data_IF_485869588392
#
_entry.id   IF_485869588392
#
_cell.length_a   1.000
_cell.length_b   1.000
_cell.length_c   1.000
_cell.angle_alpha   90.00
_cell.angle_beta   90.00
_cell.angle_gamma   90.00
#
_symmetry.space_group_name_H-M   'P 1'
#
loop_
_entity.id
_entity.type
_entity.pdbx_description
1 polymer ?
#
# COMPACT_ATOMS: atom_id res chain seq x y z
N UNK A 1 5.74 -22.82 5.28
CA UNK A 1 6.23 -22.54 3.66
C UNK A 1 5.89 -20.66 4.09
N UNK A 2 6.74 -19.76 3.98
CA UNK A 2 6.55 -18.54 4.23
C UNK A 2 5.40 -18.01 3.16
N UNK A 3 4.38 -16.74 3.55
CA UNK A 3 4.16 -16.04 2.22
C UNK A 3 4.54 -15.38 1.85
N UNK A 4 4.51 -15.10 0.62
CA UNK A 4 4.73 -14.40 -0.62
C UNK A 4 4.53 -12.81 -0.83
N UNK A 5 4.98 -11.67 -1.03
CA UNK A 5 4.68 -10.63 -0.96
C UNK A 5 3.75 -10.37 -1.59
N UNK A 6 3.06 -11.04 -2.53
CA UNK A 6 1.77 -10.65 -2.73
C UNK A 6 0.92 -11.37 -1.95
N UNK A 7 0.80 -12.32 -1.56
CA UNK A 7 -0.05 -12.65 -0.33
C UNK A 7 -0.36 -12.18 0.65
N UNK A 8 0.74 -11.01 0.96
CA UNK A 8 0.52 -10.13 1.80
C UNK A 8 -0.11 -9.30 1.58
N UNK A 9 0.31 -8.75 0.00
CA UNK A 9 -0.90 -7.72 -0.09
C UNK A 9 -2.16 -7.76 -0.40
N UNK A 10 -2.96 -9.11 -0.65
CA UNK A 10 -3.96 -9.52 -0.98
C UNK A 10 -4.86 -9.37 0.14
N UNK A 11 -4.13 -10.10 1.57
CA UNK A 11 -4.58 -10.28 2.76
C UNK A 11 -4.82 -8.84 3.24
N UNK A 12 -4.15 -7.40 3.60
CA UNK A 12 -4.04 -6.38 3.62
C UNK A 12 -5.08 -5.79 2.99
N UNK A 13 -5.18 -6.23 1.32
CA UNK A 13 -6.43 -5.17 0.84
C UNK A 13 -7.58 -5.59 0.94
N UNK A 14 -8.05 -7.13 1.30
CA UNK A 14 -9.11 -7.45 1.43
C UNK A 14 -9.48 -6.94 3.02
N UNK A 15 -8.53 -7.28 4.14
CA UNK A 15 -8.97 -6.70 5.25
C UNK A 15 -9.06 -5.67 5.55
N UNK A 16 -8.36 -4.42 4.84
CA UNK A 16 -8.69 -2.86 4.90
C UNK A 16 -10.45 -2.39 4.24
N UNK A 17 -10.43 -3.46 3.16
CA UNK A 17 -11.44 -3.44 2.70
C UNK A 17 -13.15 -3.98 3.39
N UNK A 18 -12.89 -4.71 4.08
CA UNK A 18 -13.91 -5.31 5.05
C UNK A 18 -13.97 -4.60 6.31
N UNK A 19 -12.95 -4.01 6.78
CA UNK A 19 -12.93 -2.78 7.75
C UNK A 19 -13.58 -1.18 7.13
N UNK A 20 -13.20 -1.35 6.50
CA UNK A 20 -14.07 0.24 5.43
C UNK A 20 -15.49 -0.16 5.49
N UNK A 21 -16.01 -1.21 4.77
CA UNK A 21 -17.33 -1.59 4.93
C UNK A 21 -17.66 -1.58 6.40
N UNK A 22 -17.45 -2.51 7.26
CA UNK A 22 -17.88 -2.26 8.66
C UNK A 22 -18.22 -1.02 9.11
N UNK A 23 -17.08 0.14 8.97
CA UNK A 23 -17.04 1.49 9.35
C UNK A 23 -18.18 1.86 8.53
N UNK A 24 -18.34 2.18 7.12
CA UNK A 24 -19.46 2.77 6.27
C UNK A 24 -20.74 1.85 6.69
N UNK A 25 -20.54 0.88 7.16
CA UNK A 25 -21.76 0.31 7.31
C UNK A 25 -22.88 -0.35 6.40
N UNK A 26 -22.07 -0.25 4.86
CA UNK A 26 -23.00 -0.10 3.70
C UNK A 26 -21.85 -1.08 2.71
N UNK A 27 -21.89 -1.59 1.52
CA UNK A 27 -20.97 -2.05 0.48
C UNK A 27 -21.30 -0.86 -0.77
N UNK A 28 -21.72 0.19 -0.59
CA UNK A 28 -21.65 1.23 -1.67
C UNK A 28 -20.20 1.71 -1.76
N UNK A 29 -20.16 1.87 -3.09
CA UNK A 29 -18.43 1.85 -3.32
C UNK A 29 -18.37 3.52 -2.70
N UNK A 30 -18.94 4.64 -3.15
CA UNK A 30 -18.65 5.86 -2.45
C UNK A 30 -18.43 5.78 -1.02
N UNK A 31 -19.40 5.06 -0.24
CA UNK A 31 -19.45 5.22 1.15
C UNK A 31 -18.03 4.32 1.78
N UNK A 32 -17.82 2.95 1.04
CA UNK A 32 -16.72 2.63 1.49
C UNK A 32 -15.21 3.13 0.64
N UNK A 33 -14.95 3.82 -0.22
CA UNK A 33 -14.24 4.90 -0.44
C UNK A 33 -13.76 6.33 0.05
N UNK A 34 -15.10 6.95 0.76
CA UNK A 34 -15.07 7.50 1.73
C UNK A 34 -14.65 7.39 3.29
N UNK A 35 -14.81 6.01 3.80
CA UNK A 35 -14.13 5.38 4.93
C UNK A 35 -13.01 4.75 4.74
N UNK A 36 -11.89 4.40 3.44
CA UNK A 36 -10.63 4.25 3.37
C UNK A 36 -10.28 5.60 3.06
N UNK A 37 -10.35 6.83 2.50
CA UNK A 37 -9.62 8.17 2.69
C UNK A 37 -9.17 8.59 4.01
N UNK A 38 -7.98 8.24 3.45
CA UNK A 38 -7.08 9.14 5.26
C UNK A 38 -7.04 8.37 6.37
N UNK A 39 -7.72 7.04 6.04
CA UNK A 39 -7.56 5.76 6.80
C UNK A 39 -5.72 5.41 7.26
N UNK A 40 -5.64 5.14 8.57
CA UNK A 40 -4.59 4.62 9.13
C UNK A 40 -4.64 2.99 9.71
N UNK A 41 -3.48 2.76 9.24
CA UNK A 41 -3.78 1.12 9.66
C UNK A 41 -2.71 0.24 10.29
N UNK A 42 -2.71 -0.84 10.97
CA UNK A 42 -1.39 -1.61 10.93
C UNK A 42 -1.87 -3.05 11.11
N UNK A 43 -1.50 -3.63 10.31
CA UNK A 43 -1.80 -4.99 10.00
C UNK A 43 -0.61 -6.15 10.03
N UNK A 44 0.06 -6.27 8.58
CA UNK A 44 1.43 -7.61 8.53
C UNK A 44 2.28 -6.02 8.73
N UNK A 45 2.73 -5.03 8.48
CA UNK A 45 3.79 -4.27 8.82
C UNK A 45 3.65 -3.14 9.40
N UNK A 46 3.85 -1.65 9.57
CA UNK A 46 4.34 -1.18 10.68
C UNK A 46 3.26 0.44 10.20
N UNK A 47 3.02 0.89 10.66
CA UNK A 47 1.50 1.81 10.28
C UNK A 47 1.42 2.22 8.63
N UNK A 48 0.34 2.17 8.30
CA UNK A 48 0.10 2.15 6.90
C UNK A 48 -0.84 3.45 6.67
N UNK A 49 -1.15 3.70 5.64
CA UNK A 49 -2.15 5.01 5.70
C UNK A 49 -3.03 5.07 3.57
N UNK A 50 -3.86 4.34 3.88
CA UNK A 50 -4.68 4.84 2.58
C UNK A 50 -4.94 6.58 2.08
N UNK A 51 -4.10 7.06 1.19
CA UNK A 51 -4.25 8.35 0.84
C UNK A 51 -4.88 9.10 -0.14
N UNK A 52 -6.00 9.75 0.33
CA UNK A 52 -6.99 10.63 0.02
C UNK A 52 -7.24 10.93 -1.49
N UNK A 53 -6.39 12.11 -1.51
CA UNK A 53 -5.68 12.61 -3.16
C UNK A 53 -5.50 11.64 -3.88
N UNK A 54 -4.82 10.52 -4.16
CA UNK A 54 -4.26 9.62 -4.84
C UNK A 54 -4.65 8.09 -5.14
N UNK A 55 -4.95 7.55 -3.87
CA UNK A 55 -5.55 6.03 -3.04
C UNK A 55 -4.50 5.27 -3.04
N UNK A 56 -3.41 5.80 -3.09
CA UNK A 56 -1.85 5.38 -2.70
C UNK A 56 -1.81 4.85 -1.18
N UNK A 57 -2.12 3.56 -1.25
CA UNK A 57 -1.06 2.78 0.05
C UNK A 57 0.32 3.63 0.61
N UNK A 58 0.79 4.67 1.55
CA UNK A 58 1.58 5.07 1.79
C UNK A 58 2.14 4.28 2.85
N UNK A 59 3.17 3.48 3.11
CA UNK A 59 4.08 2.61 4.00
C UNK A 59 5.45 2.66 3.62
N UNK A 60 6.33 1.66 4.83
CA UNK A 60 7.17 1.66 4.76
C UNK A 60 7.96 0.88 3.46
N UNK A 61 8.99 1.45 2.83
CA UNK A 61 9.70 0.26 2.02
C UNK A 61 10.92 -0.14 2.44
N UNK A 62 11.24 -1.55 1.78
CA UNK A 62 12.40 -2.04 2.57
C UNK A 62 13.39 -2.19 1.36
N UNK A 63 14.60 -1.83 1.41
CA UNK A 63 16.28 -2.04 0.67
C UNK A 63 16.53 -3.71 1.15
N UNK A 64 16.56 -4.75 0.30
CA UNK A 64 16.46 -5.77 0.36
C UNK A 64 17.86 -5.98 -0.07
N UNK A 65 18.87 -7.12 0.60
CA UNK A 65 20.20 -7.31 -0.46
C UNK A 65 19.34 -9.25 -0.65
N UNK A 66 20.07 -9.53 -1.59
CA UNK A 66 19.88 -11.10 -2.22
C UNK A 66 21.26 -11.92 -1.40
N UNK A 67 20.92 -13.02 -0.93
CA UNK A 67 21.67 -14.09 -0.13
C UNK A 67 22.36 -14.80 -1.56
N UNK A 68 23.48 -15.12 -1.15
CA UNK A 68 23.83 -16.31 -2.09
C UNK A 68 23.00 -17.29 -2.23
N UNK A 69 22.88 -18.19 -3.28
CA UNK A 69 21.78 -19.08 -3.55
C UNK A 69 22.62 -20.18 -2.42
N UNK A 70 23.87 -20.43 -2.14
CA UNK A 70 24.37 -21.72 -1.63
C UNK A 70 23.74 -21.74 0.11
N UNK A 71 23.71 -19.89 0.84
CA UNK A 71 23.02 -19.71 1.93
C UNK A 71 21.60 -20.04 1.76
N UNK A 72 21.10 -19.57 1.01
CA UNK A 72 19.48 -19.73 0.39
C UNK A 72 19.08 -21.67 0.73
N UNK A 73 19.85 -22.14 0.34
CA UNK A 73 19.78 -24.01 -0.05
C UNK A 73 20.09 -24.36 1.52
N UNK A 74 20.69 -23.63 2.05
CA UNK A 74 20.56 -24.39 3.70
C UNK A 74 19.44 -24.17 4.74
N UNK A 75 19.06 -23.15 3.97
CA UNK A 75 17.80 -22.86 4.58
C UNK A 75 16.62 -24.19 4.97
N UNK A 76 15.89 -24.65 5.94
CA UNK A 76 14.99 -25.91 6.08
C UNK A 76 14.24 -25.77 5.28
N UNK A 77 13.70 -24.32 4.82
CA UNK A 77 12.44 -23.98 3.12
C UNK A 77 12.93 -24.09 2.38
N UNK A 78 13.97 -23.28 2.01
CA UNK A 78 14.76 -22.94 1.06
C UNK A 78 14.49 -21.56 0.67
N UNK A 79 13.71 -20.94 1.31
CA UNK A 79 13.42 -19.56 1.41
C UNK A 79 13.44 -18.69 1.83
N UNK A 80 14.87 -18.59 2.66
CA UNK A 80 15.91 -17.44 2.87
C UNK A 80 16.20 -16.61 2.01
N UNK A 81 15.67 -15.71 1.66
CA UNK A 81 16.47 -15.53 -0.13
C UNK A 81 17.10 -13.40 0.42
N UNK A 82 16.67 -13.06 1.28
CA UNK A 82 17.55 -11.79 1.48
C UNK A 82 17.60 -11.53 2.61
N UNK A 83 17.93 -10.34 3.05
CA UNK A 83 18.53 -9.33 4.42
C UNK A 83 17.70 -7.88 4.46
N UNK A 84 17.25 -7.23 5.14
CA UNK A 84 16.98 -6.09 4.94
C UNK A 84 17.61 -5.57 5.56
N UNK A 85 18.20 -4.29 4.36
CA UNK A 85 19.52 -3.72 4.64
C UNK A 85 19.55 -2.31 4.89
N UNK A 86 17.99 -1.91 4.39
CA UNK A 86 17.90 0.00 4.72
C UNK A 86 15.98 -0.22 4.57
N UNK A 87 15.42 1.02 5.49
CA UNK A 87 14.41 1.08 4.98
C UNK A 87 13.87 2.79 4.53
N UNK A 88 12.92 2.78 3.78
CA UNK A 88 12.35 3.80 3.38
C UNK A 88 10.99 4.41 4.35
N UNK A 89 10.49 5.06 5.06
CA UNK A 89 9.17 5.93 5.35
C UNK A 89 9.37 5.78 4.05
N UNK A 90 7.74 5.90 4.31
CA UNK A 90 6.07 6.39 3.26
C UNK A 90 6.41 8.01 3.12
N UNK A 91 6.48 8.30 3.76
CA UNK A 91 6.46 10.20 3.38
C UNK A 91 7.49 9.91 2.67
N UNK A 92 8.69 10.00 3.00
CA UNK A 92 9.57 10.27 2.30
C UNK A 92 9.97 9.35 1.12
N UNK A 93 8.90 7.80 0.64
CA UNK A 93 9.34 7.44 -0.65
C UNK A 93 8.14 7.82 -1.55
N UNK A 94 7.00 8.03 -1.08
CA UNK A 94 6.37 8.31 -1.69
C UNK A 94 5.68 9.73 -2.44
N UNK A 95 5.32 9.82 -4.02
CA UNK A 95 5.53 11.20 -4.45
C UNK A 95 4.48 12.18 -3.76
N UNK A 96 5.07 13.69 -3.63
CA UNK A 96 4.50 14.89 -2.88
C UNK A 96 2.95 15.06 -3.81
N UNK A 97 1.90 16.09 -2.89
CA UNK A 97 0.43 16.41 -4.12
C UNK A 97 0.87 16.60 -5.08
N UNK A 98 1.74 18.40 -5.19
CA UNK A 98 2.65 18.70 -6.01
C UNK A 98 3.54 17.89 -7.34
N UNK A 99 3.94 16.98 -6.85
CA UNK A 99 4.70 15.86 -8.36
C UNK A 99 3.39 15.51 -8.71
N UNK A 100 2.42 14.88 -7.87
CA UNK A 100 1.15 14.31 -9.00
C UNK A 100 0.46 14.83 -9.33
N UNK A 101 0.24 16.41 -8.79
CA UNK A 101 -0.37 17.61 -9.57
C UNK A 101 0.49 18.37 -10.75
N UNK A 102 1.51 18.06 -10.97
CA UNK A 102 2.43 18.14 -11.90
C UNK A 102 2.27 17.16 -12.49
N UNK A 103 2.49 15.83 -12.86
CA UNK A 103 2.17 14.92 -13.57
C UNK A 103 0.71 14.70 -14.11
N UNK A 104 -0.38 15.12 -13.55
CA UNK A 104 -1.40 15.30 -13.81
C UNK A 104 -1.87 16.31 -15.01
N UNK A 105 -1.61 17.80 -14.74
CA UNK A 105 -1.40 18.50 -15.71
C UNK A 105 -0.43 18.60 -16.60
N UNK A 106 0.66 17.73 -16.61
CA UNK A 106 1.58 17.62 -17.85
C UNK A 106 1.06 16.80 -18.59
N UNK A 107 -0.35 15.80 -18.30
CA UNK A 107 -0.98 14.24 -18.77
C UNK A 107 -2.37 14.66 -19.22
N UNK A 108 -2.83 16.19 -19.30
CA UNK A 108 -4.14 16.56 -19.79
C UNK A 108 -5.00 16.40 -18.86
N UNK A 109 -4.55 15.92 -17.31
CA UNK A 109 -5.84 15.74 -16.77
C UNK A 109 -6.03 16.15 -15.38
N UNK A 110 -7.37 16.25 -14.99
CA UNK A 110 -7.99 16.81 -13.67
C UNK A 110 -6.84 16.51 -12.67
N UNK A 111 -6.94 18.17 -11.41
CA UNK A 111 -5.78 17.86 -10.10
C UNK A 111 -6.44 17.17 -9.35
N UNK A 112 -7.48 16.36 -9.58
CA UNK A 112 -8.28 15.67 -8.84
C UNK A 112 -8.74 14.25 -9.47
N UNK A 113 -9.08 13.21 -8.44
CA UNK A 113 -9.27 11.36 -9.07
C UNK A 113 -11.03 12.10 -9.76
N UNK A 114 -11.72 10.75 -10.29
CA UNK A 114 -13.21 10.77 -10.43
C UNK A 114 -14.07 11.17 -9.23
N UNK A 115 -15.11 11.79 -9.65
CA UNK A 115 -16.08 12.19 -8.64
C UNK A 115 -16.85 10.99 -8.53
N UNK A 116 -16.89 11.24 -7.03
CA UNK A 116 -17.96 9.82 -6.76
C UNK A 116 -19.42 10.30 -6.87
N UNK A 117 -19.99 9.37 -7.19
CA UNK A 117 -21.75 9.32 -7.62
C UNK A 117 -22.38 10.50 -5.89
N UNK A 118 -22.70 11.42 -6.55
CA UNK A 118 -23.67 12.40 -5.91
C UNK A 118 -22.18 13.24 -5.15
N UNK A 119 -21.49 13.47 -5.68
CA UNK A 119 -20.79 14.89 -5.40
C UNK A 119 -20.47 15.81 -6.96
#
# INVERSE_FOLDING_TARGET
RYPCWGASKAYTALWEYKQAVERAGSFEASAVIRSLEGHKFSILKDEEQWRKFDHQNIQTIFLVKCKEKKAVLKDPYKLDFFDIIDYLPGGRSARTYEEWKTDRLKANLPTYLEKLPGE
#
